data_IF_856437910751
#
_entry.id   IF_856437910751
#
_cell.length_a   1.000
_cell.length_b   1.000
_cell.length_c   1.000
_cell.angle_alpha   90.00
_cell.angle_beta   90.00
_cell.angle_gamma   90.00
#
_symmetry.space_group_name_H-M   'P 1'
#
loop_
_entity.id
_entity.type
_entity.pdbx_description
1 polymer ?
#
# COMPACT_ATOMS: atom_id res chain seq x y z
N UNK A 1 42.04 21.55 5.71
CA UNK A 1 41.54 19.65 5.18
C UNK A 1 39.96 19.21 6.19
N UNK A 2 38.56 19.91 5.55
CA UNK A 2 37.87 19.09 6.36
C UNK A 2 36.92 18.72 5.04
N UNK A 3 36.28 17.71 4.97
CA UNK A 3 35.75 17.08 4.17
C UNK A 3 34.53 16.16 4.81
N UNK A 4 33.21 17.49 4.85
CA UNK A 4 32.20 17.28 5.54
C UNK A 4 31.84 16.07 3.97
N UNK A 5 31.40 14.69 5.00
CA UNK A 5 31.09 13.83 4.24
C UNK A 5 29.45 14.24 4.58
N UNK A 6 28.02 14.20 3.46
CA UNK A 6 27.07 14.24 3.03
C UNK A 6 26.84 12.96 3.03
N UNK A 7 25.77 12.70 4.15
CA UNK A 7 24.78 11.64 4.43
C UNK A 7 23.73 11.79 3.11
N UNK A 8 23.95 11.11 1.75
CA UNK A 8 22.83 11.39 1.03
C UNK A 8 21.35 10.14 2.40
N UNK A 9 20.58 10.78 2.89
CA UNK A 9 19.30 10.12 3.04
C UNK A 9 18.90 9.48 1.70
N UNK A 10 18.67 8.01 1.23
CA UNK A 10 17.94 7.74 -0.11
C UNK A 10 16.44 7.74 0.61
N UNK A 11 15.55 8.32 0.67
CA UNK A 11 14.02 8.60 0.40
C UNK A 11 14.47 7.59 -0.69
N UNK A 12 13.42 6.50 -0.64
CA UNK A 12 13.13 5.69 -1.98
C UNK A 12 12.45 6.65 -2.72
N UNK A 13 12.61 7.14 -3.47
CA UNK A 13 12.43 8.15 -4.25
C UNK A 13 11.26 7.48 -5.44
N UNK A 14 10.29 7.86 -5.45
CA UNK A 14 9.26 7.23 -6.41
C UNK A 14 10.07 7.76 -7.90
N UNK A 15 10.88 7.98 -8.20
CA UNK A 15 11.23 8.58 -9.56
C UNK A 15 12.36 7.62 -10.07
N UNK A 16 12.64 5.99 -9.57
CA UNK A 16 13.15 4.84 -9.98
C UNK A 16 11.58 4.09 -10.63
N UNK A 17 10.93 4.76 -11.65
CA UNK A 17 10.22 4.08 -12.56
C UNK A 17 11.09 4.78 -14.02
N UNK A 18 11.40 3.32 -14.64
CA UNK A 18 11.41 3.17 -15.65
C UNK A 18 12.66 2.26 -16.29
N UNK A 19 12.53 1.05 -16.46
CA UNK A 19 13.33 0.36 -17.31
C UNK A 19 12.48 -0.82 -18.01
N UNK A 20 12.98 -0.98 -19.27
CA UNK A 20 11.42 -1.58 -20.35
C UNK A 20 11.10 -2.37 -20.51
N UNK A 21 10.11 -3.01 -21.21
CA UNK A 21 8.70 -3.82 -21.51
C UNK A 21 9.36 -5.02 -21.01
N UNK A 22 8.59 -5.92 -20.02
CA UNK A 22 8.52 -7.43 -20.14
C UNK A 22 7.59 -7.86 -19.73
N UNK A 23 6.68 -8.36 -20.32
CA UNK A 23 5.71 -9.44 -20.24
C UNK A 23 4.54 -8.91 -18.93
N UNK A 24 3.72 -8.54 -19.73
CA UNK A 24 2.21 -8.36 -19.25
C UNK A 24 1.71 -9.90 -18.98
N UNK A 25 1.61 -10.80 -17.63
CA UNK A 25 1.10 -11.41 -17.69
C UNK A 25 -0.41 -11.58 -17.53
N UNK A 26 -1.34 -11.97 -18.43
CA UNK A 26 -2.53 -12.04 -18.75
C UNK A 26 -2.96 -12.90 -17.20
N UNK A 27 -4.18 -12.17 -16.81
CA UNK A 27 -4.77 -12.92 -16.05
C UNK A 27 -5.82 -13.92 -16.19
N UNK A 28 -5.83 -14.75 -15.37
CA UNK A 28 -6.29 -15.99 -15.95
C UNK A 28 -7.63 -16.06 -16.03
N UNK A 29 -8.21 -16.73 -17.18
CA UNK A 29 -9.78 -16.69 -17.60
C UNK A 29 -9.89 -17.15 -16.74
N UNK A 30 -12.11 -16.74 -16.41
CA UNK A 30 -12.67 -16.57 -15.47
C UNK A 30 -13.02 -18.67 -15.54
N UNK A 31 -13.09 -18.88 -14.25
CA UNK A 31 -13.25 -20.67 -14.37
C UNK A 31 -15.22 -20.87 -14.88
N UNK A 32 -14.49 -21.86 -15.52
CA UNK A 32 -15.92 -22.47 -16.30
C UNK A 32 -17.46 -22.65 -15.70
N UNK A 33 -18.28 -21.64 -15.22
CA UNK A 33 -19.17 -21.89 -14.70
C UNK A 33 -19.63 -20.81 -13.77
N UNK A 34 -18.95 -19.79 -13.80
CA UNK A 34 -19.44 -18.40 -13.12
C UNK A 34 -20.09 -17.42 -14.40
N UNK A 35 -21.31 -17.06 -14.03
CA UNK A 35 -21.78 -16.05 -14.92
C UNK A 35 -21.24 -14.15 -14.77
N UNK A 36 -20.80 -13.95 -15.46
CA UNK A 36 -20.53 -12.87 -15.54
C UNK A 36 -21.27 -12.07 -15.35
N UNK A 37 -21.08 -10.84 -14.18
CA UNK A 37 -21.92 -9.76 -14.03
C UNK A 37 -22.67 -8.79 -14.76
N UNK A 38 -23.77 -9.21 -15.23
CA UNK A 38 -24.69 -7.75 -16.13
C UNK A 38 -24.32 -6.19 -15.94
N UNK A 39 -23.85 -5.93 -14.94
CA UNK A 39 -23.39 -4.61 -14.93
C UNK A 39 -21.47 -3.97 -15.03
N UNK A 40 -21.02 -5.24 -15.24
CA UNK A 40 -19.58 -4.14 -15.70
C UNK A 40 -19.47 -4.12 -16.89
N UNK A 41 -19.13 -2.67 -17.23
CA UNK A 41 -19.40 -1.38 -18.96
C UNK A 41 -17.86 -1.49 -18.80
N UNK A 42 -16.65 -1.20 -17.91
CA UNK A 42 -15.40 -1.06 -18.28
C UNK A 42 -14.17 -1.50 -17.70
N UNK A 43 -13.63 -2.49 -18.06
CA UNK A 43 -12.54 -2.94 -17.24
C UNK A 43 -10.97 -2.04 -18.18
N UNK A 44 -10.32 -1.79 -16.76
CA UNK A 44 -9.19 -1.01 -16.94
C UNK A 44 -8.14 -1.39 -17.54
N UNK A 45 -7.28 -0.52 -18.41
CA UNK A 45 -6.55 -0.73 -19.55
C UNK A 45 -5.22 -0.68 -18.75
N UNK A 46 -3.86 -1.25 -19.34
CA UNK A 46 -2.61 -0.68 -18.98
C UNK A 46 -2.55 0.70 -19.69
N UNK A 47 -1.40 1.72 -19.13
CA UNK A 47 -1.30 2.89 -19.33
C UNK A 47 0.27 3.28 -20.08
N UNK A 48 1.10 2.45 -21.35
CA UNK A 48 2.26 2.62 -22.13
C UNK A 48 2.72 3.62 -21.86
N UNK A 49 3.53 4.22 -21.54
CA UNK A 49 4.67 5.31 -21.63
C UNK A 49 4.13 6.24 -19.91
N UNK A 50 3.20 6.32 -19.81
CA UNK A 50 2.38 6.89 -18.63
C UNK A 50 3.55 6.99 -17.54
N UNK A 51 3.69 7.83 -16.27
CA UNK A 51 4.71 7.81 -15.56
C UNK A 51 3.64 7.92 -14.27
N UNK A 52 4.47 7.43 -13.22
CA UNK A 52 3.55 7.44 -11.67
C UNK A 52 2.98 9.51 -11.31
N UNK A 53 3.98 9.89 -11.57
CA UNK A 53 3.62 11.54 -11.39
C UNK A 53 2.26 12.05 -12.36
N UNK A 54 2.41 11.46 -13.48
CA UNK A 54 0.97 11.79 -14.61
C UNK A 54 -0.12 11.22 -14.35
N UNK A 55 0.30 9.54 -13.81
CA UNK A 55 -1.30 8.87 -13.28
C UNK A 55 -1.63 9.64 -11.96
N UNK A 56 -1.01 9.63 -11.18
CA UNK A 56 -1.32 10.61 -9.68
C UNK A 56 -1.73 12.31 -10.16
N UNK A 57 -1.78 12.85 -11.01
CA UNK A 57 -2.27 14.09 -11.62
C UNK A 57 -3.53 13.84 -11.61
N UNK A 58 -3.46 13.10 -12.96
CA UNK A 58 -4.68 12.56 -13.18
C UNK A 58 -6.15 11.92 -12.29
N UNK A 59 -5.47 11.04 -11.07
CA UNK A 59 -6.15 10.93 -9.98
C UNK A 59 -7.00 12.28 -9.75
N UNK A 60 -5.85 13.15 -8.74
CA UNK A 60 -6.35 14.59 -8.30
C UNK A 60 -7.10 14.89 -9.39
N UNK A 61 -7.52 15.31 -10.60
CA UNK A 61 -8.11 15.81 -11.29
C UNK A 61 -9.66 15.32 -11.54
N UNK A 62 -9.27 13.87 -11.99
CA UNK A 62 -10.73 13.55 -11.96
C UNK A 62 -11.56 12.42 -10.51
N UNK A 63 -10.62 12.60 -9.64
CA UNK A 63 -11.69 12.61 -8.62
C UNK A 63 -12.29 13.95 -7.56
N UNK A 64 -10.95 15.07 -8.25
CA UNK A 64 -11.65 16.44 -7.70
C UNK A 64 -12.99 17.04 -8.24
N UNK A 65 -13.95 17.24 -7.65
CA UNK A 65 -15.34 17.28 -8.42
C UNK A 65 -15.38 19.24 -8.54
N UNK A 66 -15.28 19.29 -10.05
CA UNK A 66 -15.07 20.85 -10.24
C UNK A 66 -16.47 21.48 -9.58
N UNK A 67 -16.29 23.25 -9.93
CA UNK A 67 -17.75 23.72 -9.03
C UNK A 67 -18.67 24.09 -9.83
N UNK A 68 -18.23 23.72 -11.12
CA UNK A 68 -19.50 23.15 -12.17
C UNK A 68 -19.28 22.29 -13.32
N UNK A 69 -19.39 21.30 -13.17
CA UNK A 69 -19.05 19.73 -13.90
C UNK A 69 -19.64 18.30 -13.21
N UNK A 70 -19.66 17.36 -14.14
CA UNK A 70 -19.56 15.76 -13.65
C UNK A 70 -18.94 15.58 -12.08
N UNK A 71 -19.80 15.29 -11.07
CA UNK A 71 -18.99 15.41 -9.46
C UNK A 71 -18.70 13.95 -9.49
N UNK A 72 -17.73 13.74 -8.66
CA UNK A 72 -17.01 12.32 -8.01
C UNK A 72 -17.99 12.28 -6.79
N UNK A 73 -18.24 11.08 -6.59
CA UNK A 73 -18.62 10.63 -4.84
C UNK A 73 -17.67 9.28 -4.40
N UNK A 74 -18.04 9.47 -3.04
CA UNK A 74 -17.22 7.74 -2.62
C UNK A 74 -18.55 7.60 -1.49
N UNK A 75 -18.89 6.05 -1.42
CA UNK A 75 -19.86 5.58 -0.34
C UNK A 75 -18.47 5.23 0.67
N UNK A 76 -18.43 5.70 2.19
CA UNK A 76 -17.46 4.89 2.68
C UNK A 76 -18.48 3.65 3.95
N UNK A 77 -17.96 2.91 3.92
CA UNK A 77 -18.45 2.00 4.49
C UNK A 77 -18.96 2.23 6.01
N UNK A 78 -18.10 2.84 6.46
CA UNK A 78 -18.64 3.35 8.26
C UNK A 78 -19.89 4.23 7.85
N UNK A 79 -20.14 4.89 6.62
CA UNK A 79 -21.77 5.51 6.50
C UNK A 79 -22.52 5.10 5.32
N UNK A 80 -22.63 3.59 5.14
CA UNK A 80 -22.94 2.94 3.93
C UNK A 80 -24.91 3.72 3.53
N UNK A 81 -25.08 4.43 4.00
CA UNK A 81 -26.37 4.98 3.39
C UNK A 81 -26.27 6.74 2.28
N UNK A 82 -24.85 6.74 2.23
CA UNK A 82 -24.37 8.24 1.84
C UNK A 82 -23.71 8.44 0.73
N UNK A 83 -23.93 8.78 -0.42
CA UNK A 83 -22.98 8.84 -1.23
C UNK A 83 -22.45 10.45 -0.93
N UNK A 84 -21.09 10.71 -0.50
CA UNK A 84 -20.68 12.17 -0.28
C UNK A 84 -19.94 12.31 -1.32
N UNK A 85 -20.14 13.73 -1.73
CA UNK A 85 -19.08 14.49 -2.85
C UNK A 85 -17.67 14.82 -2.52
N UNK A 86 -17.00 13.95 -3.37
CA UNK A 86 -15.65 14.78 -3.49
C UNK A 86 -14.83 15.93 -3.78
N UNK A 87 -14.68 16.71 -2.76
CA UNK A 87 -14.25 17.82 -3.15
C UNK A 87 -13.07 18.50 -3.47
N UNK A 88 -11.82 17.02 -3.05
CA UNK A 88 -10.50 17.12 -3.41
C UNK A 88 -9.84 15.42 -2.66
N UNK A 89 -8.35 15.68 -3.09
CA UNK A 89 -8.06 14.73 -2.98
C UNK A 89 -6.51 14.65 -2.82
N UNK A 90 -5.75 14.23 -1.93
CA UNK A 90 -4.54 14.34 -1.76
C UNK A 90 -3.85 12.71 -1.24
N UNK A 91 -2.64 12.66 -2.02
CA UNK A 91 -1.62 11.42 -2.32
C UNK A 91 -0.75 11.58 -1.84
N UNK A 92 -0.66 10.55 -1.03
CA UNK A 92 1.03 10.37 0.22
C UNK A 92 0.89 8.85 -0.34
N UNK A 93 2.61 8.28 0.23
CA UNK A 93 3.33 7.31 0.28
C UNK A 93 2.14 6.22 0.71
N UNK A 94 1.75 5.41 -0.20
CA UNK A 94 0.95 4.30 0.41
C UNK A 94 -0.59 4.51 0.49
N UNK A 95 -1.09 5.89 0.19
CA UNK A 95 -2.40 5.56 0.23
C UNK A 95 -2.86 7.47 -0.74
N UNK A 96 -4.66 7.29 -0.26
CA UNK A 96 -4.61 9.11 -0.55
C UNK A 96 -5.90 9.20 0.39
N UNK A 97 -6.30 10.43 0.53
CA UNK A 97 -7.40 10.97 2.02
C UNK A 97 -8.11 11.66 0.50
N UNK A 98 -9.21 11.58 0.83
CA UNK A 98 -10.36 12.51 0.06
C UNK A 98 -11.30 13.73 1.09
N UNK A 99 -11.34 14.39 0.79
CA UNK A 99 -11.37 15.66 1.31
C UNK A 99 -13.15 15.50 0.79
N UNK A 100 -14.11 15.68 1.55
CA UNK A 100 -15.30 15.86 1.67
C UNK A 100 -16.05 16.74 2.43
N UNK A 101 -17.23 17.81 2.03
CA UNK A 101 -18.55 18.59 2.84
C UNK A 101 -19.02 17.70 3.83
N UNK A 102 -19.15 16.33 3.88
CA UNK A 102 -19.85 15.70 4.39
C UNK A 102 -18.91 15.82 6.19
N UNK A 103 -20.06 15.64 7.17
CA UNK A 103 -19.72 16.02 8.64
C UNK A 103 -20.56 14.99 9.17
N UNK A 104 -20.07 14.23 10.11
CA UNK A 104 -20.73 13.20 10.96
C UNK A 104 -19.85 13.17 12.37
N UNK A 105 -20.88 13.41 13.16
CA UNK A 105 -20.18 13.56 15.11
C UNK A 105 -19.64 15.01 14.92
N UNK A 106 -19.90 15.64 14.87
CA UNK A 106 -19.31 16.87 14.52
C UNK A 106 -18.11 16.85 14.18
N UNK A 107 -17.72 16.55 13.68
CA UNK A 107 -16.25 16.32 12.56
C UNK A 107 -16.04 16.17 10.86
N UNK A 108 -15.53 16.74 10.42
CA UNK A 108 -15.39 16.08 9.01
C UNK A 108 -14.84 15.14 8.64
N UNK A 109 -15.45 14.64 7.70
CA UNK A 109 -15.68 12.56 7.39
C UNK A 109 -14.00 12.98 6.02
N UNK A 110 -12.91 12.40 6.04
CA UNK A 110 -12.12 12.67 5.45
C UNK A 110 -11.47 10.67 5.22
N UNK A 111 -12.49 10.15 4.12
CA UNK A 111 -12.17 8.60 3.88
C UNK A 111 -10.46 8.26 3.41
N UNK A 112 -10.01 7.65 3.67
CA UNK A 112 -8.84 7.36 3.57
C UNK A 112 -8.70 6.05 3.11
N UNK A 113 -7.86 5.94 1.90
CA UNK A 113 -8.28 4.53 0.83
C UNK A 113 -6.73 4.30 0.70
N UNK A 114 -6.23 2.91 1.34
CA UNK A 114 -4.67 2.59 1.06
C UNK A 114 -4.64 1.77 0.27
N UNK A 115 -3.42 2.17 -0.54
CA UNK A 115 -2.88 1.66 -2.15
C UNK A 115 -3.24 0.02 -2.14
N UNK A 116 -2.42 -0.38 -0.71
CA UNK A 116 -2.70 -1.95 -0.73
C UNK A 116 -4.06 -2.28 -0.96
N UNK A 117 -5.26 -1.89 -0.53
CA UNK A 117 -6.46 -2.40 -1.08
C UNK A 117 -6.85 -1.92 -2.22
N UNK A 118 -6.02 -2.12 -3.36
CA UNK A 118 -6.20 -2.15 -5.25
C UNK A 118 -5.70 -3.88 -5.13
N UNK A 119 -5.26 -4.54 -4.28
CA UNK A 119 -4.79 -6.41 -4.76
C UNK A 119 -5.72 -6.98 -4.95
N UNK A 120 -6.83 -6.35 -4.68
CA UNK A 120 -8.26 -7.10 -4.92
C UNK A 120 -8.73 -8.05 -6.63
N UNK A 121 -9.28 -8.80 -6.69
CA UNK A 121 -9.28 -9.20 -8.00
C UNK A 121 -10.13 -8.91 -9.37
N UNK A 122 -11.05 -7.99 -8.64
CA UNK A 122 -11.79 -7.44 -9.28
C UNK A 122 -11.72 -5.79 -9.23
N UNK A 123 -11.16 -4.94 -10.23
CA UNK A 123 -11.18 -3.64 -10.13
C UNK A 123 -11.83 -3.40 -11.67
N UNK A 124 -12.51 -3.24 -11.91
CA UNK A 124 -13.70 -2.83 -12.82
C UNK A 124 -15.08 -1.49 -12.92
N UNK A 125 -15.05 -1.01 -13.82
CA UNK A 125 -16.24 0.27 -13.95
C UNK A 125 -17.55 -0.65 -13.89
N UNK A 126 -18.37 -0.58 -13.04
CA UNK A 126 -19.68 -1.08 -13.39
C UNK A 126 -21.00 0.10 -13.32
N UNK A 127 -22.17 0.03 -14.16
CA UNK A 127 -23.40 0.40 -14.16
C UNK A 127 -24.26 0.33 -12.98
N UNK A 128 -24.30 1.81 -11.99
CA UNK A 128 -25.13 1.66 -11.07
C UNK A 128 -26.00 2.62 -11.36
N UNK A 129 -27.07 2.34 -12.16
CA UNK A 129 -28.66 2.23 -12.57
C UNK A 129 -29.32 1.90 -11.45
N UNK A 130 -29.58 2.71 -10.26
CA UNK A 130 -30.56 2.57 -9.38
C UNK A 130 -32.08 3.30 -10.24
N UNK A 131 -32.50 2.10 -10.87
CA UNK A 131 -34.21 2.88 -12.07
C UNK A 131 -35.14 4.00 -10.99
N UNK A 132 -34.66 3.86 -9.71
CA UNK A 132 -35.55 4.93 -8.69
C UNK A 132 -35.08 6.11 -8.42
N UNK A 133 -34.22 6.64 -9.02
CA UNK A 133 -33.63 7.54 -7.18
C UNK A 133 -32.94 8.61 -8.66
N UNK A 134 -33.53 9.88 -8.83
CA UNK A 134 -33.47 11.43 -9.78
C UNK A 134 -31.90 11.30 -9.33
N UNK A 135 -31.17 11.39 -8.62
CA UNK A 135 -29.78 11.37 -8.36
C UNK A 135 -29.09 10.69 -8.49
N UNK A 136 -29.26 9.63 -9.42
CA UNK A 136 -27.87 8.45 -10.03
C UNK A 136 -26.84 8.76 -10.49
N UNK A 137 -26.27 8.66 -9.29
CA UNK A 137 -24.43 8.17 -10.07
C UNK A 137 -24.71 7.12 -11.13
N UNK A 138 -24.51 7.14 -12.18
CA UNK A 138 -24.66 6.27 -13.26
C UNK A 138 -22.87 5.02 -13.41
N UNK A 139 -21.83 5.30 -12.54
CA UNK A 139 -20.82 4.49 -12.79
C UNK A 139 -20.26 4.20 -11.06
N UNK A 140 -20.17 3.36 -10.99
CA UNK A 140 -19.67 3.43 -10.15
C UNK A 140 -18.24 2.28 -10.26
N UNK A 141 -16.96 2.44 -9.20
CA UNK A 141 -15.87 1.74 -8.87
C UNK A 141 -15.52 1.00 -7.46
N UNK A 142 -15.95 -0.24 -7.50
CA UNK A 142 -16.14 -0.67 -5.68
C UNK A 142 -14.60 -1.23 -5.61
N UNK A 143 -14.01 -0.63 -4.66
CA UNK A 143 -12.67 -0.97 -3.82
C UNK A 143 -12.81 -1.90 -2.64
N UNK A 144 -11.61 -2.26 -2.27
CA UNK A 144 -11.16 -3.33 -0.65
C UNK A 144 -12.48 -2.43 0.40
N UNK A 145 -12.92 -3.36 1.40
CA UNK A 145 -13.73 -2.91 2.12
C UNK A 145 -14.94 -2.18 1.89
N UNK A 146 -15.68 -2.78 1.36
CA UNK A 146 -17.01 -2.13 0.65
C UNK A 146 -16.52 -0.65 0.07
N UNK A 147 -15.94 -0.01 0.16
CA UNK A 147 -15.81 1.56 -0.48
C UNK A 147 -16.04 1.93 -1.85
N UNK A 148 -16.78 2.79 -2.34
CA UNK A 148 -17.36 2.67 -3.77
C UNK A 148 -16.87 3.96 -3.86
N UNK A 149 -16.34 4.49 -4.64
CA UNK A 149 -16.02 5.31 -6.35
C UNK A 149 -17.38 5.49 -6.98
N UNK A 150 -17.95 6.53 -6.83
CA UNK A 150 -18.97 7.42 -7.36
C UNK A 150 -19.09 8.24 -8.70
N UNK A 151 -19.37 8.04 -10.25
CA UNK A 151 -19.05 8.91 -11.37
C UNK A 151 -20.16 9.08 -11.99
N UNK A 152 -20.44 10.47 -12.85
CA UNK A 152 -21.48 11.01 -13.45
C UNK A 152 -21.69 10.14 -14.78
N UNK A 153 -20.11 10.43 -14.83
CA UNK A 153 -19.25 10.38 -16.24
C UNK A 153 -18.73 9.47 -16.74
N UNK A 154 -18.99 8.09 -17.84
CA UNK A 154 -18.07 6.83 -17.92
C UNK A 154 -16.68 7.57 -18.16
N UNK A 155 -16.58 8.33 -18.79
CA UNK A 155 -15.26 9.25 -19.36
C UNK A 155 -14.00 9.08 -17.68
N UNK A 156 -14.79 9.82 -17.26
CA UNK A 156 -14.24 10.31 -15.36
C UNK A 156 -13.90 8.84 -15.11
N UNK A 157 -15.24 7.68 -15.05
CA UNK A 157 -14.70 6.74 -13.76
C UNK A 157 -13.55 5.30 -15.03
N UNK A 158 -13.66 5.49 -15.98
CA UNK A 158 -12.48 5.03 -16.82
C UNK A 158 -11.25 5.54 -16.89
N UNK A 159 -11.02 6.89 -16.60
CA UNK A 159 -9.50 7.18 -16.27
C UNK A 159 -9.49 7.36 -15.14
N UNK A 160 -10.48 7.05 -13.67
CA UNK A 160 -9.95 6.73 -12.71
C UNK A 160 -9.51 5.03 -12.56
N UNK A 161 -10.10 4.44 -13.19
CA UNK A 161 -10.21 3.06 -13.24
C UNK A 161 -8.87 2.40 -13.99
N UNK A 162 -8.32 3.30 -15.02
CA UNK A 162 -7.59 2.82 -15.59
C UNK A 162 -5.73 3.29 -14.69
N UNK A 163 -6.08 4.61 -14.01
CA UNK A 163 -5.17 5.19 -13.06
C UNK A 163 -4.98 4.03 -12.24
N UNK A 164 -5.87 3.80 -11.70
CA UNK A 164 -5.70 2.84 -9.88
C UNK A 164 -5.39 1.36 -10.53
N UNK A 165 -5.47 1.05 -11.52
CA UNK A 165 -4.94 -0.29 -12.26
C UNK A 165 -3.64 0.03 -12.61
N UNK A 166 -3.06 0.72 -12.99
CA UNK A 166 -1.62 1.22 -13.12
C UNK A 166 -1.18 1.36 -11.89
N UNK A 167 -1.88 1.68 -10.84
CA UNK A 167 -1.04 1.97 -9.01
C UNK A 167 -1.01 0.35 -8.87
N UNK A 168 -2.00 -0.31 -8.95
CA UNK A 168 -2.27 -1.99 -8.87
C UNK A 168 -0.82 -2.79 -9.49
N UNK A 169 -0.50 -2.19 -10.88
CA UNK A 169 0.45 -3.09 -11.61
C UNK A 169 2.11 -2.30 -11.03
N UNK A 170 2.18 -1.36 -10.57
CA UNK A 170 2.71 -0.69 -9.12
C UNK A 170 3.32 -1.66 -8.22
N UNK A 171 2.18 -1.84 -7.59
CA UNK A 171 2.24 -2.74 -6.54
C UNK A 171 3.07 -3.97 -6.33
N UNK A 172 1.76 -4.76 -7.81
CA UNK A 172 2.25 -5.97 -7.84
C UNK A 172 4.09 -5.92 -8.44
N UNK A 173 4.98 -5.15 -9.04
CA UNK A 173 6.34 -5.04 -9.39
C UNK A 173 7.04 -4.73 -7.88
N UNK A 174 6.49 -3.90 -7.10
CA UNK A 174 7.08 -4.05 -6.15
C UNK A 174 7.19 -5.39 -4.95
N UNK A 175 6.22 -5.91 -5.19
CA UNK A 175 5.93 -7.05 -4.40
C UNK A 175 6.56 -8.25 -4.62
N UNK A 176 6.92 -8.03 -6.27
CA UNK A 176 7.96 -9.09 -7.45
C UNK A 176 9.18 -9.11 -6.34
N UNK A 177 9.79 -7.83 -6.49
CA UNK A 177 11.04 -6.96 -6.02
C UNK A 177 11.02 -7.77 -4.50
N UNK A 178 10.48 -7.53 -4.20
CA UNK A 178 10.32 -7.83 -2.53
C UNK A 178 10.71 -9.38 -2.29
N UNK A 179 9.85 -10.36 -3.02
CA UNK A 179 9.71 -11.59 -3.46
C UNK A 179 11.31 -12.18 -3.67
N UNK A 180 11.85 -11.59 -4.67
CA UNK A 180 13.41 -11.61 -5.33
C UNK A 180 14.35 -11.58 -3.86
N UNK A 181 14.55 -9.95 -3.36
CA UNK A 181 15.14 -9.57 -2.06
C UNK A 181 15.04 -10.76 -0.99
N UNK A 182 14.17 -11.21 -0.74
CA UNK A 182 14.00 -11.99 0.54
C UNK A 182 14.73 -13.51 0.04
N UNK A 183 14.06 -13.63 -1.14
CA UNK A 183 15.10 -14.92 -2.08
C UNK A 183 16.57 -14.77 -1.92
N UNK A 184 17.01 -13.87 -2.17
CA UNK A 184 18.72 -13.37 -2.06
C UNK A 184 18.80 -13.09 -0.48
N UNK A 185 18.23 -12.97 0.00
CA UNK A 185 18.52 -12.80 1.71
C UNK A 185 18.54 -14.19 2.36
N UNK A 186 17.82 -15.39 1.96
CA UNK A 186 17.82 -16.40 2.56
C UNK A 186 19.29 -17.36 2.78
N UNK A 187 20.26 -17.27 1.62
CA UNK A 187 21.66 -17.23 1.52
C UNK A 187 22.18 -17.02 3.19
N UNK A 188 21.72 -15.87 3.09
CA UNK A 188 22.66 -14.76 4.34
C UNK A 188 22.18 -15.48 5.77
N UNK A 189 20.85 -15.60 5.56
CA UNK A 189 19.74 -16.42 6.76
C UNK A 189 20.57 -17.22 7.29
N UNK A 190 20.80 -18.20 6.58
CA UNK A 190 21.41 -19.64 6.61
C UNK A 190 22.82 -19.34 7.12
N UNK A 191 23.75 -18.86 6.36
CA UNK A 191 24.93 -18.19 6.99
C UNK A 191 24.78 -17.93 8.75
N UNK A 192 24.09 -16.60 9.26
CA UNK A 192 23.56 -16.31 10.07
C UNK A 192 23.27 -17.74 11.34
N UNK A 193 22.31 -18.31 10.76
CA UNK A 193 21.44 -19.44 11.78
C UNK A 193 22.62 -20.65 11.84
N UNK A 194 23.63 -20.97 11.14
CA UNK A 194 25.00 -21.72 11.21
C UNK A 194 25.86 -21.68 12.15
N UNK A 195 26.26 -20.03 12.32
CA UNK A 195 26.81 -19.36 13.60
C UNK A 195 26.77 -20.20 14.65
N UNK A 196 27.55 -20.60 14.93
CA UNK A 196 28.06 -20.97 16.98
C UNK A 196 27.59 -19.70 17.71
N UNK A 197 28.67 -18.37 17.57
CA UNK A 197 28.61 -17.24 18.05
C UNK A 197 27.88 -16.50 17.14
N UNK A 198 26.79 -15.69 17.34
CA UNK A 198 26.30 -14.83 17.19
C UNK A 198 27.24 -13.57 16.62
N UNK A 199 26.84 -12.71 15.25
CA UNK A 199 28.00 -11.39 15.34
C UNK A 199 27.61 -10.54 16.23
N UNK A 200 28.60 -10.25 17.05
CA UNK A 200 28.46 -8.70 18.41
C UNK A 200 27.49 -7.82 17.56
N UNK A 201 26.52 -6.98 18.36
CA UNK A 201 26.43 -5.98 18.20
C UNK A 201 27.55 -5.00 18.31
N UNK A 202 27.34 -3.88 17.76
CA UNK A 202 28.27 -2.36 17.46
C UNK A 202 27.73 -2.29 18.78
N UNK A 203 28.09 -1.00 19.47
CA UNK A 203 28.30 -0.37 20.62
C UNK A 203 27.01 1.06 20.09
N UNK A 204 27.63 1.54 18.65
CA UNK A 204 26.71 2.35 17.83
C UNK A 204 25.14 1.97 17.73
N UNK A 205 25.25 0.46 17.46
CA UNK A 205 24.25 -0.25 16.94
C UNK A 205 23.24 -0.44 18.21
N UNK A 206 23.96 -0.78 18.56
CA UNK A 206 23.05 -0.53 20.40
C UNK A 206 22.60 0.45 20.51
N UNK A 207 23.33 1.71 20.66
CA UNK A 207 22.64 2.97 21.16
C UNK A 207 21.59 3.12 20.05
N UNK A 208 21.62 3.01 18.86
CA UNK A 208 20.82 3.21 18.00
C UNK A 208 19.42 2.30 18.28
N UNK A 209 19.39 0.88 18.79
CA UNK A 209 18.36 -0.10 19.23
C UNK A 209 18.04 0.71 20.36
N UNK A 210 18.45 1.47 21.24
CA UNK A 210 17.57 1.86 22.53
C UNK A 210 16.87 3.44 21.92
N UNK A 211 17.41 4.14 21.34
CA UNK A 211 16.88 5.50 20.74
C UNK A 211 15.36 4.72 19.77
N UNK A 212 15.57 3.99 18.89
CA UNK A 212 14.56 3.18 18.25
C UNK A 212 13.79 2.95 19.08
N UNK A 213 13.65 2.34 20.26
CA UNK A 213 12.74 1.30 20.97
C UNK A 213 12.13 2.49 21.91
N UNK A 214 12.67 3.50 22.29
CA UNK A 214 12.37 4.91 23.29
C UNK A 214 11.25 5.33 22.41
N UNK A 215 11.60 5.86 21.40
CA UNK A 215 10.70 6.37 19.92
C UNK A 215 9.64 5.46 20.03
N UNK A 216 10.11 4.36 19.76
CA UNK A 216 8.88 3.61 19.59
C UNK A 216 7.56 3.49 21.25
N UNK A 217 7.92 3.21 22.25
CA UNK A 217 7.58 3.97 23.43
C UNK A 217 6.92 5.11 23.60
N UNK A 218 7.29 6.27 22.87
CA UNK A 218 6.87 7.38 23.13
C UNK A 218 5.78 7.68 21.88
N UNK A 219 5.85 6.37 20.91
CA UNK A 219 4.57 6.51 20.10
C UNK A 219 4.91 7.42 18.78
N UNK A 220 6.31 7.71 18.31
CA UNK A 220 7.39 8.55 17.15
C UNK A 220 7.15 7.23 16.33
N UNK A 221 6.04 6.45 15.81
CA UNK A 221 6.70 5.80 15.00
C UNK A 221 7.15 6.22 13.87
N UNK A 222 6.91 7.14 13.00
CA UNK A 222 7.82 7.54 11.92
C UNK A 222 9.47 7.44 12.15
N UNK A 223 9.60 8.16 13.70
CA UNK A 223 11.11 8.12 13.12
C UNK A 223 11.51 7.14 13.78
N UNK A 224 10.77 5.77 14.90
CA UNK A 224 11.04 4.68 15.04
C UNK A 224 11.49 3.77 13.78
N UNK A 225 10.21 3.60 12.61
CA UNK A 225 10.46 3.39 11.70
C UNK A 225 11.81 3.90 10.55
N UNK A 226 12.07 4.71 10.48
CA UNK A 226 13.31 5.25 9.81
C UNK A 226 14.24 4.72 10.87
N UNK A 227 14.93 4.84 11.88
CA UNK A 227 15.60 4.17 12.40
C UNK A 227 16.16 2.88 12.54
N UNK A 228 14.77 2.29 12.83
CA UNK A 228 14.91 0.67 11.97
C UNK A 228 15.14 0.14 11.29
N UNK A 229 15.07 1.11 10.40
CA UNK A 229 15.11 1.11 8.78
C UNK A 229 16.77 0.85 8.88
N UNK A 230 17.69 1.70 8.97
CA UNK A 230 18.95 2.28 9.29
C UNK A 230 19.57 1.29 9.63
N UNK A 231 19.22 0.92 11.22
CA UNK A 231 19.59 -0.57 11.93
C UNK A 231 19.60 -1.90 10.76
N UNK A 232 18.95 -1.96 10.00
CA UNK A 232 18.82 -2.98 8.99
C UNK A 232 20.02 -2.61 7.91
N UNK A 233 19.96 -1.69 7.23
CA UNK A 233 20.71 -1.10 6.40
C UNK A 233 22.33 -1.50 6.71
N UNK A 234 22.55 -0.76 8.08
CA UNK A 234 24.12 -0.97 8.75
C UNK A 234 24.32 -2.52 8.53
N UNK A 235 23.83 -3.06 9.18
CA UNK A 235 23.93 -4.68 10.03
C UNK A 235 22.70 -5.61 9.98
N UNK A 236 21.99 -5.72 8.55
CA UNK A 236 21.23 -6.85 8.20
C UNK A 236 20.94 -8.14 9.09
N UNK A 237 21.59 -8.38 9.96
CA UNK A 237 21.59 -9.88 10.80
C UNK A 237 21.80 -10.07 12.17
N UNK A 238 22.87 -8.44 12.39
CA UNK A 238 23.29 -8.35 13.85
C UNK A 238 22.49 -8.31 15.65
N UNK A 239 21.33 -8.07 14.52
CA UNK A 239 19.95 -7.75 15.49
C UNK A 239 18.59 -8.27 14.70
N UNK A 240 18.52 -9.57 14.84
CA UNK A 240 17.10 -9.71 13.64
C UNK A 240 15.81 -8.98 14.77
N UNK A 241 15.71 -8.73 15.78
CA UNK A 241 14.21 -7.87 16.76
C UNK A 241 14.55 -6.62 15.77
N UNK A 242 15.34 -6.26 14.79
CA UNK A 242 14.59 -4.64 14.38
C UNK A 242 13.95 -5.33 13.55
N UNK A 243 13.91 -6.25 12.36
CA UNK A 243 13.12 -6.67 11.66
C UNK A 243 11.84 -6.72 12.44
N UNK A 244 11.56 -7.45 13.52
CA UNK A 244 10.55 -7.57 13.95
C UNK A 244 9.82 -6.72 14.41
N UNK A 245 10.78 -5.30 14.71
CA UNK A 245 9.99 -4.52 15.58
C UNK A 245 9.60 -3.59 14.25
N UNK A 246 10.65 -3.48 13.67
CA UNK A 246 10.12 -2.47 12.31
C UNK A 246 8.91 -3.55 11.63
N UNK A 247 8.36 -4.68 11.79
CA UNK A 247 7.16 -5.47 10.82
C UNK A 247 5.92 -4.38 11.86
N UNK A 248 6.16 -4.53 12.64
CA UNK A 248 4.94 -4.17 13.94
C UNK A 248 4.32 -2.71 13.76
N UNK A 249 5.79 -1.93 13.84
CA UNK A 249 5.41 -0.67 13.22
C UNK A 249 4.86 -0.09 12.28
N UNK A 250 5.39 -0.79 10.97
CA UNK A 250 4.89 -0.97 9.48
C UNK A 250 3.32 -1.51 9.95
N UNK A 251 3.28 -2.42 10.27
CA UNK A 251 1.47 -2.78 10.46
C UNK A 251 0.66 -1.26 11.39
N UNK A 252 1.30 -1.25 12.10
CA UNK A 252 0.90 -0.29 12.99
C UNK A 252 0.72 1.77 12.03
N UNK A 253 1.55 1.88 11.43
CA UNK A 253 1.56 2.72 10.11
C UNK A 253 0.56 2.09 8.77
N UNK A 254 -0.15 0.89 8.58
CA UNK A 254 -0.85 0.82 8.02
C UNK A 254 -0.78 0.46 6.34
N UNK A 255 1.01 -0.30 6.88
CA UNK A 255 1.62 -0.81 5.55
C UNK A 255 1.73 -2.34 5.69
N UNK A 256 0.70 -3.18 6.01
CA UNK A 256 0.75 -4.71 5.81
C UNK A 256 1.94 -5.38 5.05
N UNK A 257 1.63 -4.94 3.74
CA UNK A 257 2.70 -5.51 2.74
C UNK A 257 4.12 -5.34 3.31
N UNK A 258 4.53 -4.28 3.78
CA UNK A 258 6.04 -3.53 3.88
C UNK A 258 6.29 -4.51 5.51
N UNK A 259 4.86 -4.84 6.01
CA UNK A 259 5.34 -5.57 7.29
C UNK A 259 5.19 -6.89 7.61
N UNK A 260 4.61 -7.89 6.47
CA UNK A 260 4.63 -9.07 6.02
C UNK A 260 6.28 -9.24 5.36
N UNK A 261 7.09 -8.15 4.62
CA UNK A 261 7.90 -8.52 4.27
C UNK A 261 9.24 -8.16 5.25
N UNK A 262 8.96 -7.66 6.22
CA UNK A 262 10.18 -7.71 7.58
C UNK A 262 9.66 -8.44 8.06
N UNK A 263 8.76 -9.18 8.49
CA UNK A 263 7.97 -10.16 9.46
C UNK A 263 8.79 -11.45 8.89
N UNK A 264 8.74 -11.60 7.86
CA UNK A 264 9.56 -12.47 6.83
C UNK A 264 11.05 -12.72 6.82
N UNK A 265 11.78 -11.71 6.71
CA UNK A 265 13.17 -11.62 7.34
C UNK A 265 13.62 -12.10 8.31
N UNK A 266 12.41 -11.50 9.42
CA UNK A 266 13.03 -12.00 10.84
C UNK A 266 12.79 -13.45 11.07
N UNK A 267 12.06 -13.84 10.27
CA UNK A 267 11.41 -15.36 10.47
C UNK A 267 12.67 -16.46 9.68
N UNK A 268 13.32 -15.72 8.82
CA UNK A 268 14.27 -16.33 7.89
C UNK A 268 15.61 -16.39 8.96
N UNK A 269 16.04 -15.22 9.68
CA UNK A 269 16.93 -15.46 10.47
C UNK A 269 16.38 -16.12 11.75
N UNK A 270 15.71 -16.07 12.73
CA UNK A 270 15.57 -16.86 13.88
C UNK A 270 13.76 -17.50 13.36
N UNK A 271 14.13 -18.74 12.77
CA UNK A 271 12.96 -19.61 12.76
C UNK A 271 12.11 -20.38 14.06
N UNK A 272 13.05 -20.73 14.90
CA UNK A 272 13.07 -20.96 16.30
C UNK A 272 12.50 -19.94 17.23
N UNK A 273 12.80 -18.73 17.51
CA UNK A 273 12.68 -17.85 18.46
C UNK A 273 10.95 -18.34 18.88
N UNK A 274 11.34 -17.91 20.37
CA UNK A 274 10.02 -18.27 21.05
C UNK A 274 9.08 -17.28 20.89
N UNK A 275 8.77 -16.04 20.32
CA UNK A 275 8.06 -15.71 19.78
C UNK A 275 7.49 -15.85 17.87
N UNK A 276 8.33 -16.93 16.99
CA UNK A 276 8.03 -17.15 16.09
C UNK A 276 6.71 -17.42 15.34
N UNK A 277 6.42 -18.37 16.32
CA UNK A 277 4.41 -18.49 15.93
C UNK A 277 3.65 -17.61 16.02
N UNK A 278 3.99 -16.41 16.69
CA UNK A 278 3.39 -15.15 17.25
C UNK A 278 3.53 -14.33 16.17
N UNK A 279 4.54 -14.56 15.08
CA UNK A 279 5.73 -13.36 14.23
C UNK A 279 4.87 -13.82 13.01
N UNK A 280 4.76 -15.36 12.59
CA UNK A 280 3.65 -16.17 11.58
C UNK A 280 2.31 -16.03 11.29
N UNK A 281 1.45 -15.82 12.43
CA UNK A 281 0.04 -15.11 12.90
C UNK A 281 0.48 -14.24 12.63
N UNK A 282 0.76 -13.08 12.43
CA UNK A 282 0.82 -11.65 12.17
C UNK A 282 0.82 -11.56 10.93
N UNK A 283 1.64 -12.66 10.31
CA UNK A 283 1.61 -12.68 8.92
C UNK A 283 0.21 -13.08 8.03
N UNK A 284 -0.66 -13.85 8.66
CA UNK A 284 -1.64 -14.35 8.26
C UNK A 284 -2.67 -13.31 8.52
N UNK A 285 -2.52 -13.03 9.76
CA UNK A 285 -3.64 -11.71 9.96
C UNK A 285 -3.49 -10.57 8.98
N UNK A 286 -2.40 -10.19 8.58
CA UNK A 286 -2.08 -8.88 7.60
C UNK A 286 -2.34 -9.78 6.21
N UNK A 287 -2.25 -10.93 5.73
CA UNK A 287 -2.23 -11.77 4.71
C UNK A 287 -4.36 -11.05 4.44
N UNK A 288 -4.75 -11.92 5.46
CA UNK A 288 -6.35 -11.64 5.72
C UNK A 288 -6.62 -10.09 5.31
N UNK A 289 -6.02 -9.35 6.31
CA UNK A 289 -6.35 -7.63 5.79
C UNK A 289 -6.19 -7.06 4.06
N UNK A 290 -5.46 -8.25 3.46
CA UNK A 290 -4.65 -8.00 1.85
C UNK A 290 -6.15 -8.65 0.83
N UNK A 291 -7.01 -9.11 1.29
CA UNK A 291 -8.38 -9.71 0.56
C UNK A 291 -9.40 -8.83 0.19
#
# INVERSE_FOLDING_TARGET
MNRVVRFFSYGVCLSLLIAPAACVVPEPGPPAGAVPGDNVVYRPKALPGQTGEMVNQTLLDELKAPAFGSRSFIMDPAYPKTWIVIQGCTLHVGRFTLQTNYIAHNQKVEPTIYLYQLFQPTLAVENNHDKTNAYSIAYQIRLANSFRLGFESLSTAQKVADALYFIRQALWRIEEQRKEKLALFEPKAAEYRALKIKPPMSEELRRMVVQANLMSEQKKYAEAIKQYSSIIEIEPISYPAAYFNLALLLAQDKKPLSAIYNMKHYLLLVPNAPDARGAQDKIYEWEYMLK
#
